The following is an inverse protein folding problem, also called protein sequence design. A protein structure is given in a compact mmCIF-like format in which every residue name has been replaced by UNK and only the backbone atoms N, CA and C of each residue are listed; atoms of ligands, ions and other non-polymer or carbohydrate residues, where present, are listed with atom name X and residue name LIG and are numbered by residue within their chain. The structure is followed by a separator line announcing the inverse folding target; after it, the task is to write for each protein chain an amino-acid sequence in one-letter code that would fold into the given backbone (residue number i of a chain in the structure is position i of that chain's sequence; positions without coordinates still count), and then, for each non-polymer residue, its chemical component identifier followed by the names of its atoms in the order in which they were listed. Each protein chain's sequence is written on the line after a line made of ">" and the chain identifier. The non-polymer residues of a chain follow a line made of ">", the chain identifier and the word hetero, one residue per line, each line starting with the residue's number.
data_IF_484282741077
#
_entry.id   IF_484282741077
#
_cell.length_a   1.000
_cell.length_b   1.000
_cell.length_c   1.000
_cell.angle_alpha   90.00
_cell.angle_beta   90.00
_cell.angle_gamma   90.00
#
_symmetry.space_group_name_H-M   'P 1'
#
loop_
_entity.id
_entity.type
_entity.pdbx_description
1 polymer ?
#
# COMPACT_ATOMS: atom_id res chain seq x y z
N UNK A 1 -14.76 -24.17 -7.56
CA UNK A 1 -15.53 -23.04 -6.96
C UNK A 1 -15.04 -21.83 -7.79
N UNK A 2 -16.10 -21.27 -8.10
CA UNK A 2 -16.36 -19.92 -8.89
C UNK A 2 -15.29 -18.66 -8.05
N UNK A 3 -14.30 -18.57 -9.09
CA UNK A 3 -13.70 -16.96 -8.78
C UNK A 3 -14.72 -15.97 -8.41
N UNK A 4 -15.04 -15.94 -7.42
CA UNK A 4 -15.50 -14.46 -6.96
C UNK A 4 -15.06 -13.42 -7.31
N UNK A 5 -15.17 -12.41 -8.61
CA UNK A 5 -14.86 -11.44 -8.71
C UNK A 5 -14.05 -10.72 -7.46
N UNK A 6 -13.12 -9.82 -7.68
CA UNK A 6 -11.99 -10.03 -6.82
C UNK A 6 -12.86 -8.82 -6.24
N UNK A 7 -12.97 -8.47 -4.75
CA UNK A 7 -14.09 -7.43 -4.28
C UNK A 7 -13.16 -5.93 -4.44
N UNK A 8 -13.65 -5.25 -5.39
CA UNK A 8 -13.14 -3.99 -5.31
C UNK A 8 -13.07 -2.94 -4.32
N UNK A 9 -12.56 -2.82 -3.43
CA UNK A 9 -12.51 -2.60 -2.19
C UNK A 9 -11.73 -1.38 -2.30
N UNK A 10 -11.08 -0.66 -3.03
CA UNK A 10 -10.53 0.80 -2.88
C UNK A 10 -11.40 1.54 -4.31
N UNK A 11 -12.48 1.95 -4.07
CA UNK A 11 -13.33 2.42 -4.96
C UNK A 11 -13.54 3.87 -4.94
N UNK A 12 -12.72 4.65 -4.28
CA UNK A 12 -13.03 5.79 -3.52
C UNK A 12 -11.03 5.94 -3.62
N UNK A 13 -11.19 7.93 -3.93
CA UNK A 13 -10.30 8.75 -3.53
C UNK A 13 -10.24 8.56 -1.67
N UNK A 14 -8.66 8.55 -1.52
CA UNK A 14 -8.41 9.01 0.32
C UNK A 14 -7.06 9.70 0.35
N UNK A 15 -7.84 10.75 1.10
CA UNK A 15 -6.40 11.68 1.57
C UNK A 15 -5.66 10.81 2.55
N UNK A 16 -4.20 11.06 2.37
CA UNK A 16 -3.32 10.57 3.74
C UNK A 16 -3.59 11.50 4.97
N UNK A 17 -4.39 12.38 4.90
CA UNK A 17 -4.78 13.20 6.53
C UNK A 17 -5.73 12.18 6.97
N UNK A 18 -6.77 11.34 5.91
CA UNK A 18 -7.69 11.17 6.87
C UNK A 18 -7.62 9.50 7.44
N UNK A 19 -6.86 8.78 6.28
CA UNK A 19 -5.87 7.44 6.68
C UNK A 19 -4.89 7.94 7.69
N UNK A 20 -3.52 8.62 8.01
CA UNK A 20 -3.37 9.13 9.17
C UNK A 20 -4.80 9.54 10.31
N UNK A 21 -5.69 10.11 10.62
CA UNK A 21 -6.41 10.77 11.90
C UNK A 21 -6.95 8.89 11.95
N UNK A 22 -7.35 7.97 10.66
CA UNK A 22 -7.94 6.73 11.21
C UNK A 22 -6.57 6.03 12.03
N UNK A 23 -5.20 6.00 11.51
CA UNK A 23 -4.06 5.63 12.36
C UNK A 23 -4.02 6.22 13.69
N UNK A 24 -4.50 7.57 13.80
CA UNK A 24 -4.23 8.29 15.34
C UNK A 24 -5.12 7.49 16.00
N UNK A 25 -6.42 7.79 15.77
CA UNK A 25 -8.11 6.98 16.42
C UNK A 25 -7.49 4.92 16.83
N UNK A 26 -7.05 4.52 15.84
CA UNK A 26 -6.45 3.26 16.05
C UNK A 26 -5.59 2.64 17.03
N UNK A 27 -4.45 4.02 17.33
CA UNK A 27 -3.65 4.35 17.97
C UNK A 27 -3.90 5.12 19.15
N UNK A 28 -5.59 4.85 19.65
CA UNK A 28 -5.38 5.64 20.71
C UNK A 28 -5.14 7.35 21.34
N UNK A 29 -4.61 7.75 20.08
CA UNK A 29 -4.18 9.05 19.63
C UNK A 29 -5.28 10.22 19.57
N UNK A 30 -6.30 10.12 19.21
CA UNK A 30 -7.43 11.01 18.45
C UNK A 30 -8.76 10.25 18.78
N UNK A 31 -9.59 10.89 18.97
CA UNK A 31 -10.70 10.67 19.45
C UNK A 31 -11.66 10.29 17.67
N UNK A 32 -12.85 9.41 18.00
CA UNK A 32 -13.10 8.75 16.30
C UNK A 32 -14.28 10.05 16.27
N UNK A 33 -14.86 10.95 16.92
CA UNK A 33 -15.21 11.96 16.53
C UNK A 33 -14.89 12.96 15.81
N UNK A 34 -13.13 13.44 16.02
CA UNK A 34 -12.22 13.82 15.12
C UNK A 34 -12.25 13.50 13.83
N UNK A 35 -12.46 12.17 13.50
CA UNK A 35 -11.73 11.57 11.94
C UNK A 35 -13.34 12.16 11.55
N UNK A 36 -14.60 11.94 12.28
CA UNK A 36 -15.89 11.82 11.52
C UNK A 36 -16.17 13.44 11.50
N UNK A 37 -15.77 14.51 11.90
CA UNK A 37 -15.96 15.79 12.13
C UNK A 37 -14.77 16.09 10.68
N UNK A 38 -13.82 15.39 10.68
CA UNK A 38 -12.78 15.82 9.39
C UNK A 38 -13.91 15.35 8.19
N UNK A 39 -13.92 13.93 7.91
CA UNK A 39 -14.84 13.90 6.88
C UNK A 39 -16.46 14.39 6.81
N UNK A 40 -16.67 14.60 7.69
CA UNK A 40 -18.34 15.34 7.32
C UNK A 40 -17.53 17.12 6.82
N UNK A 41 -16.74 17.95 6.80
CA UNK A 41 -16.15 18.90 6.30
C UNK A 41 -15.58 18.63 4.69
N UNK A 42 -15.02 17.43 4.78
CA UNK A 42 -14.65 17.13 3.38
C UNK A 42 -15.64 16.59 2.42
N UNK A 43 -16.99 15.69 2.75
CA UNK A 43 -18.20 15.28 2.52
C UNK A 43 -19.46 16.20 2.40
N UNK A 44 -20.24 16.41 1.52
CA UNK A 44 -21.39 17.12 1.47
C UNK A 44 -22.32 16.36 1.93
N UNK A 45 -22.55 14.98 1.62
CA UNK A 45 -23.11 13.74 1.24
C UNK A 45 -23.16 12.53 2.15
N UNK A 46 -24.10 12.45 3.08
CA UNK A 46 -23.71 10.98 4.42
C UNK A 46 -23.27 9.83 3.45
N UNK A 47 -23.84 9.67 2.28
CA UNK A 47 -23.29 8.36 1.53
C UNK A 47 -22.08 8.37 1.00
N UNK A 48 -21.45 9.46 0.64
CA UNK A 48 -19.92 9.76 0.62
C UNK A 48 -19.36 9.01 1.58
N UNK A 49 -19.40 10.01 2.88
CA UNK A 49 -19.18 9.56 4.09
C UNK A 49 -18.94 8.23 4.44
N UNK A 50 -20.06 7.70 4.83
CA UNK A 50 -20.46 6.29 4.64
C UNK A 50 -19.42 5.92 3.84
N UNK A 51 -19.48 5.43 2.60
CA UNK A 51 -18.16 5.24 1.50
C UNK A 51 -16.56 5.30 2.16
N UNK A 52 -16.26 6.51 2.59
CA UNK A 52 -15.07 6.91 2.77
C UNK A 52 -14.45 6.39 4.27
N UNK A 53 -15.71 6.44 4.88
CA UNK A 53 -15.15 5.62 5.92
C UNK A 53 -15.31 3.84 6.37
N UNK A 54 -15.70 3.04 5.45
CA UNK A 54 -15.76 1.82 4.79
C UNK A 54 -14.21 1.61 4.42
N UNK A 55 -13.42 2.08 3.74
CA UNK A 55 -12.24 2.27 3.49
C UNK A 55 -11.04 2.45 4.23
N UNK A 56 -11.91 3.50 5.32
CA UNK A 56 -10.94 3.66 6.07
C UNK A 56 -10.75 3.01 7.67
N UNK A 57 -12.23 1.90 7.90
CA UNK A 57 -12.21 0.75 8.85
C UNK A 57 -11.19 -0.06 8.52
N UNK A 58 -11.42 -0.38 7.23
CA UNK A 58 -10.60 -1.51 6.48
C UNK A 58 -9.22 -1.62 6.78
N UNK A 59 -8.66 -0.25 6.20
CA UNK A 59 -7.45 -0.14 6.34
C UNK A 59 -6.79 0.37 7.95
N UNK A 60 -7.82 0.48 8.81
CA UNK A 60 -7.03 0.84 10.16
C UNK A 60 -8.10 0.99 11.42
N UNK A 61 -9.26 1.55 11.45
CA UNK A 61 -10.29 1.40 12.54
C UNK A 61 -10.54 -0.21 12.69
N UNK A 62 -10.54 -1.00 12.20
CA UNK A 62 -11.33 -2.36 11.97
C UNK A 62 -11.10 -3.45 10.93
N UNK A 63 -9.79 -3.38 10.86
CA UNK A 63 -8.94 -4.25 9.76
C UNK A 63 -9.77 -5.31 9.81
N UNK A 64 -9.22 -6.75 9.16
CA UNK A 64 -9.66 -7.96 8.42
C UNK A 64 -9.38 -8.92 9.59
N UNK A 65 -9.79 -9.49 10.19
CA UNK A 65 -9.09 -10.37 11.72
C UNK A 65 -7.95 -11.03 11.19
N UNK A 66 -7.70 -11.18 10.62
CA UNK A 66 -6.48 -12.01 9.41
C UNK A 66 -5.07 -10.88 9.38
N UNK A 67 -5.91 -9.90 9.41
CA UNK A 67 -4.98 -8.57 9.11
C UNK A 67 -4.82 -7.53 10.51
N UNK A 68 -5.65 -7.81 11.79
CA UNK A 68 -5.41 -7.22 12.92
C UNK A 68 -3.87 -7.10 14.01
N UNK A 69 -3.21 -8.63 13.18
CA UNK A 69 -1.81 -8.31 14.26
C UNK A 69 -1.06 -7.84 12.93
N UNK A 70 -0.92 -7.45 11.99
CA UNK A 70 -0.37 -7.09 10.82
C UNK A 70 -0.52 -5.45 11.02
N UNK A 71 -1.62 -4.96 11.30
CA UNK A 71 -2.16 -3.71 11.51
C UNK A 71 -1.49 -2.91 12.99
N UNK A 72 -1.98 -4.04 14.08
CA UNK A 72 -1.35 -3.82 15.36
C UNK A 72 -0.10 -3.38 15.27
N UNK A 73 0.72 -4.01 14.51
CA UNK A 73 2.66 -4.08 14.48
C UNK A 73 2.86 -2.60 13.83
N UNK A 74 2.00 -2.16 13.06
CA UNK A 74 1.73 -0.83 12.12
C UNK A 74 1.39 0.19 13.13
N UNK A 75 0.48 0.26 14.15
CA UNK A 75 1.02 1.47 15.13
C UNK A 75 1.55 1.19 16.12
N UNK A 76 2.32 0.09 16.70
CA UNK A 76 3.30 0.74 17.23
C UNK A 76 4.43 1.18 16.37
N UNK A 77 5.06 1.06 15.63
CA UNK A 77 5.67 1.38 14.71
C UNK A 77 5.38 2.97 14.55
N UNK A 78 4.22 3.46 14.65
CA UNK A 78 3.94 5.07 14.11
C UNK A 78 3.87 5.19 16.19
N UNK A 79 3.84 5.02 17.20
CA UNK A 79 3.73 5.03 17.93
C UNK A 79 5.23 5.29 18.74
N UNK A 80 6.29 4.27 18.15
CA UNK A 80 7.41 3.90 18.72
C UNK A 80 8.33 5.18 18.23
N UNK A 81 8.26 5.68 16.96
CA UNK A 81 8.77 6.75 16.20
C UNK A 81 8.23 7.82 15.67
N UNK A 82 8.78 8.89 15.66
CA UNK A 82 7.63 10.22 14.75
C UNK A 82 8.36 9.90 13.87
N UNK A 83 9.38 9.56 13.10
CA UNK A 83 9.70 9.64 11.81
C UNK A 83 8.91 8.75 11.06
N UNK A 84 8.51 7.76 11.77
CA UNK A 84 8.12 6.89 11.16
C UNK A 84 6.52 7.46 9.69
N UNK A 85 6.82 7.65 8.87
CA UNK A 85 6.09 7.99 7.70
C UNK A 85 4.73 7.06 7.32
N UNK A 86 3.33 8.22 7.95
CA UNK A 86 2.11 7.38 7.74
C UNK A 86 1.86 7.16 6.73
N UNK A 87 2.63 8.10 5.35
CA UNK A 87 2.40 7.04 3.97
C UNK A 87 2.83 5.69 3.60
N UNK A 88 3.65 5.29 4.66
CA UNK A 88 4.71 4.24 4.39
C UNK A 88 3.69 3.12 5.47
N UNK A 89 3.22 3.39 6.10
CA UNK A 89 2.21 2.82 6.98
C UNK A 89 1.12 2.75 6.00
N UNK A 90 0.75 3.57 5.81
CA UNK A 90 -1.01 3.59 5.14
C UNK A 90 -0.83 2.54 3.64
N UNK A 91 0.62 3.14 3.19
CA UNK A 91 1.16 2.03 2.08
C UNK A 91 0.73 0.35 2.15
N UNK A 92 1.17 -0.02 3.38
CA UNK A 92 1.97 -1.40 3.49
C UNK A 92 -0.20 -1.86 4.17
N UNK A 93 -0.49 -1.21 4.38
CA UNK A 93 -1.49 -1.58 5.17
C UNK A 93 -3.18 -1.77 3.72
N UNK A 94 -2.35 -0.64 2.80
CA UNK A 94 -3.31 -0.81 1.49
C UNK A 94 -2.71 -1.63 0.52
N UNK A 95 -1.95 -2.22 0.59
CA UNK A 95 -1.29 -3.35 -0.76
C UNK A 95 -1.95 -5.02 -0.13
N UNK A 96 -1.89 -4.41 1.11
CA UNK A 96 -1.96 -6.11 1.83
C UNK A 96 -3.80 -6.52 1.69
N UNK A 97 -4.24 -5.08 2.33
CA UNK A 97 -5.95 -5.16 2.42
C UNK A 97 -6.73 -5.08 0.59
N UNK A 98 -5.80 -4.31 -0.55
CA UNK A 98 -6.80 -4.10 -1.40
C UNK A 98 -6.25 -4.78 -2.80
N UNK A 99 -6.28 -5.45 -2.68
CA UNK A 99 -5.27 -6.44 -4.31
C UNK A 99 -5.34 -5.65 -5.62
N UNK A 100 -6.52 -4.76 -5.73
CA UNK A 100 -6.70 -3.89 -6.50
C UNK A 100 -5.73 -2.20 -6.63
N UNK A 101 -5.43 -2.47 -5.36
CA UNK A 101 -4.65 -1.39 -4.94
C UNK A 101 -3.05 -1.78 -5.19
N UNK A 102 -2.81 -3.02 -4.79
CA UNK A 102 -1.96 -3.33 -4.95
C UNK A 102 -1.34 -3.65 -6.52
N UNK A 103 -2.09 -3.81 -7.59
CA UNK A 103 -2.04 -4.47 -8.57
C UNK A 103 -1.78 -2.86 -9.70
N UNK A 104 -2.98 -1.88 -9.37
CA UNK A 104 -1.81 -0.72 -9.65
C UNK A 104 -0.70 -0.25 -9.22
N UNK A 105 0.13 -0.44 -7.91
CA UNK A 105 0.85 0.14 -7.59
C UNK A 105 1.95 -0.94 -7.89
N UNK A 106 1.72 -1.63 -8.44
CA UNK A 106 2.44 -3.24 -9.14
C UNK A 106 3.01 -2.72 -10.85
N UNK A 107 1.81 -2.12 -11.64
CA UNK A 107 1.95 -1.72 -12.44
C UNK A 107 2.25 -0.23 -12.79
N UNK A 108 2.19 0.69 -11.83
CA UNK A 108 2.62 2.52 -12.07
C UNK A 108 4.11 1.74 -12.00
N UNK A 109 4.90 1.21 -10.81
CA UNK A 109 5.72 0.50 -9.96
C UNK A 109 6.95 0.10 -11.55
N UNK A 110 5.71 -0.69 -12.06
CA UNK A 110 7.34 -1.68 -13.06
C UNK A 110 7.17 -0.72 -14.30
N UNK A 111 6.10 -0.34 -14.89
CA UNK A 111 6.22 0.86 -16.02
C UNK A 111 7.58 1.79 -15.87
N UNK A 112 7.24 2.75 -14.29
CA UNK A 112 7.94 3.75 -14.23
C UNK A 112 9.45 3.42 -14.07
N UNK A 113 10.00 1.69 -13.39
CA UNK A 113 11.36 1.48 -13.48
C UNK A 113 11.79 1.47 -14.44
N UNK A 114 11.12 1.12 -15.66
CA UNK A 114 11.43 0.59 -16.86
C UNK A 114 11.84 2.03 -17.98
N UNK A 115 11.35 2.90 -17.71
CA UNK A 115 10.80 4.51 -18.52
C UNK A 115 11.04 5.53 -18.14
N UNK A 116 11.19 5.82 -16.24
CA UNK A 116 11.35 6.53 -15.59
C UNK A 116 9.93 7.64 -14.85
N UNK A 117 9.06 7.17 -15.98
CA UNK A 117 7.38 7.65 -15.82
C UNK A 117 6.27 6.41 -16.54
N UNK A 118 5.10 6.86 -16.69
CA UNK A 118 4.28 6.31 -17.52
C UNK A 118 2.49 7.26 -17.42
N UNK A 119 1.73 6.84 -18.72
CA UNK A 119 0.61 7.38 -18.94
C UNK A 119 -0.13 6.73 -18.12
N UNK A 120 -0.78 7.48 -17.87
CA UNK A 120 -2.65 6.97 -16.81
C UNK A 120 -3.34 6.42 -17.78
N UNK A 121 -3.40 6.37 -19.44
CA UNK A 121 -3.71 5.10 -20.18
C UNK A 121 -3.00 3.83 -20.40
N UNK A 122 -1.72 3.81 -20.43
CA UNK A 122 -1.28 2.75 -20.26
C UNK A 122 -1.66 1.85 -19.08
N UNK A 123 -1.63 2.76 -17.99
CA UNK A 123 -2.58 2.18 -16.30
C UNK A 123 -3.77 1.67 -16.52
N UNK A 124 -4.36 2.35 -17.07
CA UNK A 124 -5.73 1.95 -17.74
C UNK A 124 -5.84 0.94 -18.66
N UNK A 125 -5.31 0.63 -19.57
CA UNK A 125 -5.14 -0.49 -20.71
C UNK A 125 -4.42 -1.79 -19.90
N UNK A 126 -3.64 -1.41 -19.20
CA UNK A 126 -3.41 -2.99 -18.64
C UNK A 126 -4.42 -3.33 -16.67
N UNK A 127 -4.39 -2.62 -16.62
CA UNK A 127 -6.05 -2.60 -15.52
C UNK A 127 -7.03 -3.31 -16.10
N UNK A 128 -7.58 -2.84 -17.42
CA UNK A 128 -8.70 -3.22 -18.21
C UNK A 128 -8.29 -4.95 -18.88
N UNK A 129 -7.16 -4.98 -19.01
CA UNK A 129 -6.53 -6.17 -19.55
C UNK A 129 -6.39 -7.28 -18.35
N UNK A 130 -6.64 -7.08 -17.35
CA UNK A 130 -6.40 -8.13 -16.09
C UNK A 130 -8.07 -7.89 -15.57
N UNK A 131 -8.69 -6.68 -15.53
CA UNK A 131 -9.98 -6.71 -14.81
C UNK A 131 -11.34 -6.61 -15.89
N UNK A 132 -10.87 -6.58 -17.17
CA UNK A 132 -12.11 -6.08 -17.61
C UNK A 132 -12.52 -4.56 -18.21
N UNK A 133 -12.73 -4.24 -19.45
CA UNK A 133 -12.79 -3.12 -19.85
C UNK A 133 -14.35 -2.41 -19.25
N UNK A 134 -14.52 -1.84 -18.21
CA UNK A 134 -15.36 -1.30 -18.12
C UNK A 134 -15.72 -0.04 -16.64
N UNK A 135 -16.55 0.62 -17.09
CA UNK A 135 -16.49 2.40 -16.36
C UNK A 135 -15.94 2.24 -14.55
N UNK A 136 -16.54 1.28 -14.12
CA UNK A 136 -15.84 0.86 -12.73
C UNK A 136 -14.42 0.50 -12.91
N UNK A 137 -13.66 -0.14 -13.54
CA UNK A 137 -12.03 -0.37 -13.50
C UNK A 137 -11.25 0.87 -13.84
N UNK A 138 -12.16 1.99 -14.75
CA UNK A 138 -11.34 2.95 -15.44
C UNK A 138 -11.65 4.13 -14.07
N UNK A 139 -12.66 3.93 -13.14
CA UNK A 139 -13.12 5.34 -12.29
C UNK A 139 -12.21 4.58 -10.96
N UNK A 140 -12.07 3.33 -10.74
CA UNK A 140 -11.15 2.80 -9.67
C UNK A 140 -9.82 3.07 -9.80
N UNK A 141 -9.12 2.88 -11.06
CA UNK A 141 -7.71 2.96 -10.98
C UNK A 141 -7.67 4.42 -10.85
N UNK A 142 -8.56 5.38 -11.24
CA UNK A 142 -8.09 6.75 -11.17
C UNK A 142 -8.44 6.82 -9.81
N UNK A 143 -9.11 6.59 -8.48
CA UNK A 143 -9.09 6.94 -7.54
C UNK A 143 -7.90 6.57 -6.38
N UNK A 144 -7.43 5.06 -6.98
CA UNK A 144 -5.90 4.99 -6.44
C UNK A 144 -4.95 5.77 -6.97
N UNK A 145 -5.18 5.83 -8.22
CA UNK A 145 -3.94 7.07 -8.87
C UNK A 145 -3.71 8.98 -7.95
N UNK A 146 -5.22 9.02 -7.54
CA UNK A 146 -5.43 10.59 -6.98
C UNK A 146 -5.00 9.79 -5.64
N UNK A 147 -4.80 9.22 -4.73
CA UNK A 147 -4.34 8.50 -3.44
C UNK A 147 -3.09 8.53 -3.51
N UNK A 148 -2.18 7.91 -4.40
CA UNK A 148 -1.18 7.78 -4.00
C UNK A 148 -0.06 8.79 -4.28
N UNK A 149 -1.10 9.95 -5.71
CA UNK A 149 -0.78 11.62 -5.92
C UNK A 149 -0.60 12.27 -4.87
N UNK A 150 -1.86 12.41 -3.85
CA UNK A 150 -2.20 13.28 -2.50
C UNK A 150 -1.08 12.51 -1.28
N UNK A 151 -0.61 11.05 -1.44
CA UNK A 151 -0.01 10.64 -0.39
C UNK A 151 1.40 10.86 -0.35
N UNK A 152 1.36 11.82 -1.74
CA UNK A 152 3.02 12.36 -1.59
C UNK A 152 3.78 11.07 -2.50
N UNK A 153 3.65 10.07 -3.05
CA UNK A 153 4.07 9.05 -3.79
C UNK A 153 4.16 9.30 -5.18
N UNK A 154 3.29 9.72 -5.45
CA UNK A 154 3.56 9.80 -7.26
C UNK A 154 3.09 11.46 -7.73
N UNK A 155 4.17 11.50 -8.78
CA UNK A 155 3.93 12.70 -9.28
C UNK A 155 2.64 12.88 -10.62
N UNK A 156 1.73 14.12 -11.05
CA UNK A 156 1.29 13.92 -12.30
C UNK A 156 1.57 15.24 -12.90
N UNK A 157 1.78 15.36 -14.13
CA UNK A 157 2.08 16.41 -15.05
C UNK A 157 1.07 17.63 -15.03
N UNK A 158 1.44 18.51 -14.85
CA UNK A 158 0.30 19.43 -15.67
C UNK A 158 -0.75 19.35 -16.38
N UNK A 159 -0.70 18.48 -17.77
CA UNK A 159 -1.90 18.13 -18.73
C UNK A 159 -2.32 16.83 -18.02
N UNK A 160 -2.03 16.42 -17.10
CA UNK A 160 -2.71 15.54 -16.29
C UNK A 160 -2.64 13.73 -16.95
N UNK A 161 -1.46 13.85 -17.69
CA UNK A 161 -1.23 12.61 -18.87
C UNK A 161 -0.15 11.44 -18.01
N UNK A 162 0.87 12.01 -17.59
CA UNK A 162 2.24 11.70 -17.40
C UNK A 162 1.88 11.50 -15.83
N UNK A 163 2.60 10.52 -15.35
CA UNK A 163 3.10 10.43 -14.17
C UNK A 163 4.11 9.88 -13.88
N UNK A 164 4.68 10.40 -13.01
CA UNK A 164 6.23 10.12 -12.33
C UNK A 164 6.50 9.85 -10.97
N UNK A 165 7.59 9.23 -11.30
CA UNK A 165 7.53 8.13 -9.85
C UNK A 165 8.54 9.43 -8.63
N UNK A 166 8.27 9.44 -7.42
CA UNK A 166 8.60 10.44 -6.43
C UNK A 166 9.96 9.86 -6.46
N UNK A 167 10.69 10.60 -5.67
CA UNK A 167 12.59 9.87 -5.63
C UNK A 167 12.48 8.76 -4.45
N UNK A 168 12.97 7.91 -4.19
CA UNK A 168 12.49 6.56 -3.36
C UNK A 168 12.49 7.00 -2.20
N UNK A 169 11.94 6.62 -0.91
CA UNK A 169 11.94 7.23 0.29
C UNK A 169 12.74 6.50 1.18
N UNK A 170 14.23 6.03 1.31
CA UNK A 170 14.37 5.06 2.32
C UNK A 170 13.13 5.01 4.13
N UNK A 171 13.10 3.36 3.89
CA UNK A 171 12.56 3.41 5.22
C UNK A 171 13.46 3.18 6.42
N UNK A 172 13.39 3.88 7.36
CA UNK A 172 14.51 3.97 8.41
C UNK A 172 13.46 3.32 9.57
N UNK A 173 14.88 2.30 9.80
CA UNK A 173 14.85 1.08 11.01
C UNK A 173 14.31 -0.13 10.56
N UNK A 174 14.79 -1.18 11.81
CA UNK A 174 14.78 -2.74 11.20
C UNK A 174 13.22 -2.95 10.75
N UNK A 175 12.06 -2.57 11.66
CA UNK A 175 11.20 -3.23 11.84
C UNK A 175 10.42 -2.47 11.22
N UNK A 176 10.43 -1.02 10.73
CA UNK A 176 9.53 -1.00 9.52
C UNK A 176 10.28 -1.36 8.26
N UNK A 177 11.22 -1.67 8.15
CA UNK A 177 11.03 -2.64 6.45
C UNK A 177 11.54 -3.82 6.95
N UNK A 178 10.51 -4.41 7.78
CA UNK A 178 10.54 -6.24 8.13
C UNK A 178 8.80 -6.05 8.08
N UNK A 179 8.50 -4.71 8.59
CA UNK A 179 6.65 -4.61 8.39
C UNK A 179 6.17 -4.27 7.19
N UNK A 180 7.21 -3.83 6.41
CA UNK A 180 7.04 -4.00 5.06
C UNK A 180 7.00 -4.67 4.01
N UNK A 181 8.31 -5.31 4.31
CA UNK A 181 8.80 -6.27 3.51
C UNK A 181 7.37 -7.62 3.43
N UNK A 182 6.92 -8.25 5.11
CA UNK A 182 5.76 -8.58 5.29
C UNK A 182 4.62 -8.31 4.24
N UNK A 183 4.27 -7.33 4.19
CA UNK A 183 3.69 -6.20 3.15
C UNK A 183 3.66 -6.58 1.59
N UNK A 184 4.69 -6.85 1.27
CA UNK A 184 5.14 -6.87 0.28
C UNK A 184 4.89 -8.39 -0.13
N UNK A 185 5.54 -9.10 0.81
CA UNK A 185 4.98 -10.57 0.51
C UNK A 185 3.58 -10.75 0.49
N UNK A 186 2.98 -10.66 1.35
CA UNK A 186 1.17 -10.80 1.63
C UNK A 186 0.58 -10.05 0.16
N UNK A 187 1.22 -9.44 -0.79
CA UNK A 187 0.63 -8.39 -1.75
C UNK A 187 1.22 -9.40 -3.17
N UNK A 188 2.41 -10.03 -3.02
CA UNK A 188 2.79 -11.09 -3.64
C UNK A 188 2.42 -12.11 -4.14
N UNK A 189 2.04 -13.14 -2.41
CA UNK A 189 1.30 -14.21 -2.37
C UNK A 189 2.38 -15.28 -2.85
N UNK A 190 3.73 -15.26 -2.74
CA UNK A 190 4.43 -16.01 -2.91
C UNK A 190 6.03 -15.64 -2.71
N UNK A 191 7.28 -16.46 -2.14
CA UNK A 191 8.06 -16.42 -2.10
C UNK A 191 8.98 -15.68 -2.95
N UNK A 192 9.95 -14.53 -2.45
CA UNK A 192 10.64 -13.59 -3.22
C UNK A 192 12.03 -13.45 -3.00
N UNK A 193 12.95 -13.40 -4.43
CA UNK A 193 14.10 -13.93 -3.98
C UNK A 193 15.07 -12.15 -3.46
N UNK A 194 15.63 -12.75 -2.27
CA UNK A 194 16.10 -11.50 -1.54
C UNK A 194 16.36 -10.53 -2.18
N UNK A 195 17.54 -10.45 -3.59
CA UNK A 195 18.17 -9.84 -4.44
C UNK A 195 17.30 -8.71 -5.07
N UNK A 196 15.95 -9.36 -5.36
CA UNK A 196 14.97 -8.91 -6.14
C UNK A 196 13.85 -8.43 -5.14
N UNK A 197 13.85 -8.63 -4.27
CA UNK A 197 12.84 -8.04 -3.06
C UNK A 197 12.28 -6.53 -3.40
N UNK A 198 13.90 -5.55 -3.19
CA UNK A 198 14.03 -4.35 -3.40
C UNK A 198 13.38 -3.84 -5.04
N UNK A 199 13.62 -4.87 -5.81
CA UNK A 199 12.91 -4.34 -7.31
C UNK A 199 11.43 -4.76 -7.48
N UNK A 200 10.73 -5.38 -6.09
CA UNK A 200 9.49 -5.72 -6.41
C UNK A 200 8.47 -4.77 -7.10
N UNK A 201 7.54 -4.19 -7.76
CA UNK A 201 7.15 -3.46 -8.09
C UNK A 201 6.17 -2.53 -7.33
N UNK A 202 5.76 -3.49 -6.38
CA UNK A 202 4.74 -3.14 -5.68
C UNK A 202 5.08 -2.51 -4.26
N UNK A 203 6.69 -2.58 -3.91
CA UNK A 203 6.81 -1.95 -2.51
C UNK A 203 7.27 -0.09 -3.48
N UNK A 204 6.83 0.23 -4.75
CA UNK A 204 7.09 1.51 -4.82
C UNK A 204 6.57 3.04 -3.93
N UNK A 205 7.15 4.08 -3.85
CA UNK A 205 8.33 4.71 -3.97
C UNK A 205 9.31 3.91 -2.62
N UNK A 206 9.20 2.63 -1.98
CA UNK A 206 9.83 2.48 -0.62
C UNK A 206 10.74 2.11 -0.69
N UNK A 207 12.72 2.46 -0.22
CA UNK A 207 13.77 1.14 -0.58
C UNK A 207 13.65 0.90 0.83
N UNK A 208 14.41 -0.19 0.87
CA UNK A 208 14.47 -1.41 1.84
C UNK A 208 15.47 -1.36 2.49
N UNK A 209 16.55 -0.37 2.10
CA UNK A 209 17.49 -0.23 2.55
C UNK A 209 18.90 -1.05 2.40
N UNK A 210 20.24 -1.11 2.57
CA UNK A 210 21.24 -1.48 2.13
C UNK A 210 21.66 -3.19 2.72
N UNK A 211 21.19 -3.10 4.03
CA UNK A 211 21.50 -4.37 5.45
C UNK A 211 20.28 -5.07 5.14
N UNK A 212 19.85 -4.99 4.06
CA UNK A 212 18.20 -5.75 4.20
C UNK A 212 18.34 -7.50 4.42
N UNK A 213 19.40 -8.36 4.04
CA UNK A 213 19.43 -9.33 4.43
C UNK A 213 19.92 -9.85 6.41
N UNK A 214 20.87 -8.42 6.44
CA UNK A 214 20.66 -8.78 8.11
C UNK A 214 19.61 -8.63 8.92
N UNK A 215 18.86 -7.43 8.62
CA UNK A 215 17.43 -7.06 9.18
C UNK A 215 16.38 -8.35 9.22
N UNK A 216 16.12 -8.82 7.89
CA UNK A 216 15.72 -10.21 7.70
C UNK A 216 15.57 -11.41 8.04
N UNK A 217 17.43 -11.83 8.56
CA UNK A 217 17.67 -13.06 9.15
C UNK A 217 17.28 -12.73 10.65
N UNK A 218 17.21 -11.61 11.02
CA UNK A 218 16.42 -11.57 12.82
C UNK A 218 14.92 -11.48 12.93
N UNK A 219 14.79 -11.83 11.75
CA UNK A 219 13.11 -11.76 11.69
C UNK A 219 12.28 -13.10 12.15
N UNK A 220 11.33 -12.80 13.67
CA UNK A 220 11.04 -14.09 14.31
C UNK A 220 9.79 -14.63 12.80
N UNK A 221 8.98 -13.64 11.92
CA UNK A 221 8.01 -14.19 10.95
C UNK A 221 8.34 -14.39 10.06
N UNK A 222 9.92 -14.26 9.58
CA UNK A 222 9.96 -14.55 8.12
C UNK A 222 10.93 -15.72 8.07
N UNK A 223 11.16 -16.43 7.10
CA UNK A 223 11.76 -17.56 6.73
C UNK A 223 12.76 -16.72 5.66
N UNK A 224 13.95 -17.23 5.66
CA UNK A 224 15.17 -16.70 4.47
C UNK A 224 15.71 -18.48 4.38
N UNK A 225 15.56 -18.58 3.04
CA UNK A 225 15.94 -20.10 2.20
C UNK A 225 17.10 -19.60 1.57
N UNK A 226 17.97 -20.27 1.30
CA UNK A 226 19.25 -20.52 0.38
C UNK A 226 18.79 -21.78 -0.63
N UNK A 227 18.59 -22.02 -2.06
CA UNK A 227 18.87 -22.77 -2.96
C UNK A 227 20.45 -23.36 -3.18
N UNK A 228 20.19 -24.49 -3.47
CA UNK A 228 21.57 -25.33 -4.09
C UNK A 228 22.45 -24.23 -5.03
N UNK A 229 22.10 -23.37 -5.46
CA UNK A 229 22.94 -22.38 -6.44
C UNK A 229 23.03 -21.19 -5.10
N UNK A 230 22.77 -21.24 -3.92
CA UNK A 230 23.32 -19.86 -3.47
C UNK A 230 22.21 -18.68 -3.42
N UNK A 231 21.32 -18.62 -4.28
CA UNK A 231 19.89 -17.49 -4.42
C UNK A 231 19.13 -17.78 -3.52
N UNK A 232 19.09 -17.19 -2.16
CA UNK A 232 18.67 -16.46 -1.28
C UNK A 232 16.71 -16.30 -1.46
N UNK A 233 15.59 -16.58 -0.83
CA UNK A 233 14.16 -15.98 -1.16
C UNK A 233 13.66 -15.68 0.02
N UNK A 234 13.11 -14.88 0.32
CA UNK A 234 12.36 -14.59 1.50
C UNK A 234 10.92 -14.73 1.32
N UNK A 235 10.30 -15.89 2.53
CA UNK A 235 8.68 -16.06 2.68
C UNK A 235 8.10 -15.60 4.16
N UNK A 236 6.91 -15.40 4.15
CA UNK A 236 6.44 -15.48 5.51
C UNK A 236 6.23 -17.11 5.91
N UNK A 237 6.51 -17.08 7.33
CA UNK A 237 6.60 -18.38 8.26
C UNK A 237 5.00 -18.76 8.48
N UNK A 238 4.86 -19.77 7.91
CA UNK A 238 4.07 -20.92 8.72
C UNK A 238 3.30 -20.57 9.58
#
# INVERSE_FOLDING_TARGET
>A
MRATAPQIGFDRFIRLEWAKKALEVRAGLADISELDALLEEAHSGPAARKKTRTVLNRLWLEPRKDLEPFAQRGVELFQSAPSTPPAALTWGMAIVTYPFFAKVAEIVGRLTSLQGDCTTAEVHRRMAEIYGEREGTRRMTNMVLQSQIDWALLDRSDNGKTLTRKKACALEGSDLMRWMTTAVLEAVGRPVGLGTLVAQPVIYPFGLGDNLGFVLSSASDLDLRADSAGNQSVSLRE
#
